data_IF_490081450377
#
_entry.id   IF_490081450377
#
_cell.length_a   1.000
_cell.length_b   1.000
_cell.length_c   1.000
_cell.angle_alpha   90.00
_cell.angle_beta   90.00
_cell.angle_gamma   90.00
#
_symmetry.space_group_name_H-M   'P 1'
#
loop_
_entity.id
_entity.type
_entity.pdbx_description
1 polymer ?
#
# COMPACT_ATOMS: atom_id res chain seq x y z
N UNK A 1 -1.75 32.29 -48.71
CA UNK A 1 -0.40 31.46 -48.10
C UNK A 1 -0.48 30.53 -46.77
N UNK A 2 -0.59 29.45 -46.48
CA UNK A 2 -0.81 28.97 -45.22
C UNK A 2 0.66 28.62 -44.86
N UNK A 3 1.45 29.19 -44.11
CA UNK A 3 2.23 28.79 -43.00
C UNK A 3 2.27 27.89 -41.63
N UNK A 4 1.45 26.68 -42.47
CA UNK A 4 1.92 26.08 -41.33
C UNK A 4 3.03 25.19 -40.94
N UNK A 5 3.68 26.01 -39.97
CA UNK A 5 5.23 25.31 -39.40
C UNK A 5 5.11 23.91 -38.74
N UNK A 6 5.44 22.97 -39.36
CA UNK A 6 5.60 21.56 -39.15
C UNK A 6 5.94 21.78 -37.39
N UNK A 7 5.52 21.53 -36.91
CA UNK A 7 5.91 20.96 -34.79
C UNK A 7 6.93 20.09 -35.25
N UNK A 8 8.20 20.31 -34.46
CA UNK A 8 9.22 19.30 -34.29
C UNK A 8 8.50 17.97 -34.11
N UNK A 9 9.32 16.80 -34.13
CA UNK A 9 8.54 15.54 -33.96
C UNK A 9 9.09 15.41 -32.22
N UNK A 10 10.09 16.08 -32.28
CA UNK A 10 10.94 15.44 -30.28
C UNK A 10 10.55 16.41 -29.69
N UNK A 11 9.35 17.22 -29.87
CA UNK A 11 8.20 17.69 -28.68
C UNK A 11 7.29 16.91 -28.18
N UNK A 12 7.14 16.60 -29.25
CA UNK A 12 6.04 15.09 -28.87
C UNK A 12 6.20 14.34 -28.05
N UNK A 13 6.93 13.80 -28.40
CA UNK A 13 7.97 12.31 -28.25
C UNK A 13 8.48 12.52 -26.65
N UNK A 14 9.19 13.69 -26.03
CA UNK A 14 9.55 14.24 -24.83
C UNK A 14 8.16 14.01 -24.21
N UNK A 15 7.11 14.64 -24.51
CA UNK A 15 5.85 14.10 -23.96
C UNK A 15 4.88 13.23 -23.50
N UNK A 16 5.39 12.43 -24.46
CA UNK A 16 4.89 10.88 -24.51
C UNK A 16 5.92 9.97 -23.53
N UNK A 17 7.34 10.52 -23.81
CA UNK A 17 8.28 9.77 -22.90
C UNK A 17 7.88 10.39 -21.23
N UNK A 18 8.16 11.75 -21.29
CA UNK A 18 7.59 12.02 -19.83
C UNK A 18 6.60 11.51 -18.76
N UNK A 19 5.35 11.06 -20.30
CA UNK A 19 3.91 10.38 -19.49
C UNK A 19 4.16 9.37 -19.29
N UNK A 20 5.39 8.10 -19.72
CA UNK A 20 5.32 7.31 -19.86
C UNK A 20 5.93 6.61 -18.76
N UNK A 21 7.22 7.22 -18.06
CA UNK A 21 7.47 6.84 -17.32
C UNK A 21 6.65 6.97 -15.72
N UNK A 22 6.94 6.05 -14.89
CA UNK A 22 6.80 5.51 -13.80
C UNK A 22 7.24 5.96 -12.29
N UNK A 23 6.41 6.92 -11.73
CA UNK A 23 7.33 7.16 -10.53
C UNK A 23 7.95 6.00 -9.76
N UNK A 24 8.93 5.94 -8.45
CA UNK A 24 9.80 4.91 -8.14
C UNK A 24 9.00 4.90 -6.87
N UNK A 25 8.31 3.74 -6.43
CA UNK A 25 8.38 3.64 -4.59
C UNK A 25 9.29 2.70 -4.02
N UNK A 26 9.31 3.82 -2.99
CA UNK A 26 10.91 3.19 -2.24
C UNK A 26 10.69 2.71 -0.92
N UNK A 27 9.35 2.22 -0.69
CA UNK A 27 8.54 1.52 0.73
C UNK A 27 7.34 1.65 0.48
N UNK A 28 6.47 0.65 1.73
CA UNK A 28 5.20 0.92 1.44
C UNK A 28 4.64 0.99 3.21
N UNK A 29 3.59 1.15 3.33
CA UNK A 29 3.09 1.68 4.80
C UNK A 29 1.96 0.96 4.98
N UNK A 30 1.90 -0.17 5.70
CA UNK A 30 0.56 -0.47 5.87
C UNK A 30 -0.42 -0.39 7.01
N UNK A 31 -1.35 0.05 7.56
CA UNK A 31 -1.85 0.56 8.70
C UNK A 31 -3.22 -0.45 9.12
N UNK A 32 -2.86 -1.14 10.02
CA UNK A 32 -4.12 -1.78 10.95
C UNK A 32 -5.02 -0.84 11.20
N UNK A 33 -6.26 -1.44 11.16
CA UNK A 33 -7.74 -0.75 11.75
C UNK A 33 -7.65 -1.05 13.06
N UNK A 34 -6.49 -0.66 14.21
CA UNK A 34 -6.76 -1.55 15.02
C UNK A 34 -5.70 -0.81 15.76
N UNK A 35 -5.77 -0.69 17.21
CA UNK A 35 -4.72 0.10 18.39
C UNK A 35 -3.65 -0.90 18.72
N UNK A 36 -2.63 -0.64 18.70
CA UNK A 36 -1.03 -1.24 19.34
C UNK A 36 -1.42 -1.09 20.59
N UNK A 37 -1.78 -2.38 21.58
CA UNK A 37 -1.48 -2.59 23.01
C UNK A 37 -0.94 -3.65 23.15
N UNK A 38 -0.68 -3.38 24.18
CA UNK A 38 0.62 -4.08 25.18
C UNK A 38 0.38 -5.54 25.10
N UNK A 39 1.83 -6.26 24.54
CA UNK A 39 1.75 -7.83 23.84
C UNK A 39 1.14 -8.92 24.89
N UNK A 40 0.56 -8.23 26.09
CA UNK A 40 0.12 -9.37 26.86
C UNK A 40 -1.72 -9.43 26.53
N UNK A 41 -2.24 -8.49 26.68
CA UNK A 41 -3.80 -8.39 26.53
C UNK A 41 -4.31 -8.68 25.16
N UNK A 42 -3.14 -8.67 24.05
CA UNK A 42 -3.96 -8.30 22.64
C UNK A 42 -4.01 -10.12 22.49
N UNK A 43 -3.92 -11.18 23.09
CA UNK A 43 -4.55 -12.26 22.41
C UNK A 43 -5.88 -12.53 23.12
N UNK A 44 -6.23 -12.15 24.18
CA UNK A 44 -7.60 -12.05 24.89
C UNK A 44 -8.54 -10.98 23.85
N UNK A 45 -8.18 -10.21 23.92
CA UNK A 45 -9.08 -8.86 23.57
C UNK A 45 -9.03 -8.69 22.04
N UNK A 46 -8.34 -9.88 21.19
CA UNK A 46 -7.79 -9.97 19.78
C UNK A 46 -8.71 -10.97 19.50
N UNK A 47 -9.32 -12.20 20.46
CA UNK A 47 -10.15 -12.97 20.70
C UNK A 47 -11.86 -12.40 20.73
N UNK A 48 -12.17 -11.09 21.40
CA UNK A 48 -13.15 -10.55 21.78
C UNK A 48 -13.45 -9.55 20.45
N UNK A 49 -12.44 -8.68 19.85
CA UNK A 49 -12.46 -7.90 18.78
C UNK A 49 -12.62 -8.38 17.42
N UNK A 50 -12.77 -9.72 17.10
CA UNK A 50 -12.79 -10.68 16.00
C UNK A 50 -14.53 -10.57 16.15
N UNK A 51 -15.03 -10.52 17.06
CA UNK A 51 -16.62 -10.18 16.53
C UNK A 51 -17.30 -9.11 16.16
N UNK A 52 -16.24 -8.11 16.42
CA UNK A 52 -16.96 -6.79 16.72
C UNK A 52 -15.92 -5.55 15.43
N UNK A 53 -15.02 -5.91 15.57
CA UNK A 53 -14.43 -5.07 14.45
C UNK A 53 -13.65 -6.16 13.09
N UNK A 54 -13.72 -6.32 11.99
CA UNK A 54 -13.18 -6.70 11.24
C UNK A 54 -12.27 -5.96 10.61
N UNK A 55 -10.42 -6.60 10.61
CA UNK A 55 -9.64 -5.98 10.08
C UNK A 55 -9.02 -6.41 8.76
N UNK A 56 -9.72 -6.39 7.69
CA UNK A 56 -8.98 -6.87 6.39
C UNK A 56 -7.77 -7.00 5.83
N UNK A 57 -6.65 -6.06 6.62
CA UNK A 57 -5.67 -6.10 6.06
C UNK A 57 -4.75 -7.32 7.14
N UNK A 58 -5.41 -7.23 8.66
CA UNK A 58 -5.05 -8.72 9.43
C UNK A 58 -5.51 -9.14 9.06
N UNK A 59 -6.42 -9.61 8.07
CA UNK A 59 -7.11 -11.27 8.07
C UNK A 59 -5.61 -12.11 6.43
N UNK A 60 -5.30 -11.02 6.05
CA UNK A 60 -4.24 -11.23 4.84
C UNK A 60 -3.06 -11.10 5.79
N UNK A 61 -2.27 -10.80 7.00
CA UNK A 61 -1.05 -10.68 7.03
C UNK A 61 -1.11 -11.66 8.07
N UNK A 62 -2.27 -12.16 8.89
CA UNK A 62 -1.83 -13.63 10.42
C UNK A 62 -2.87 -14.30 10.04
N UNK A 63 -2.60 -15.11 10.64
CA UNK A 63 -4.05 -16.52 10.98
C UNK A 63 -4.18 -16.32 12.31
N UNK A 64 -4.90 -17.00 12.76
CA UNK A 64 -5.91 -17.29 14.29
C UNK A 64 -4.40 -16.66 15.54
N UNK A 65 -3.31 -16.96 15.29
CA UNK A 65 -2.82 -16.73 16.07
C UNK A 65 -1.27 -15.83 16.14
N UNK A 66 -1.14 -16.22 14.82
CA UNK A 66 0.36 -16.13 13.96
C UNK A 66 0.58 -15.10 13.09
N UNK A 67 1.28 -14.28 12.67
CA UNK A 67 1.73 -14.29 11.12
C UNK A 67 1.61 -15.36 10.01
N UNK A 68 1.09 -14.77 9.11
CA UNK A 68 1.07 -16.25 7.93
C UNK A 68 2.75 -16.15 7.30
N UNK A 69 2.89 -18.07 7.42
CA UNK A 69 4.32 -17.74 6.40
C UNK A 69 4.37 -17.41 5.11
N UNK A 70 2.97 -17.54 4.67
CA UNK A 70 2.94 -16.45 2.94
C UNK A 70 3.07 -15.11 3.24
N UNK A 71 2.40 -14.71 4.04
CA UNK A 71 2.85 -13.24 4.42
C UNK A 71 4.01 -12.60 4.31
N UNK A 72 4.76 -13.29 5.25
CA UNK A 72 6.27 -13.08 5.59
C UNK A 72 6.98 -13.20 4.49
N UNK A 73 6.88 -14.34 3.48
CA UNK A 73 7.37 -15.27 2.50
C UNK A 73 7.29 -13.55 0.97
N UNK A 74 6.56 -13.14 1.51
CA UNK A 74 5.82 -12.29 0.50
C UNK A 74 6.79 -10.68 0.82
N UNK A 75 6.51 -10.32 2.10
CA UNK A 75 6.92 -9.45 2.50
C UNK A 75 8.33 -9.24 2.45
N UNK A 76 9.08 -9.96 2.76
CA UNK A 76 10.51 -10.34 2.62
C UNK A 76 10.81 -10.43 1.09
N UNK A 77 9.82 -10.96 0.05
CA UNK A 77 10.32 -11.18 -1.76
C UNK A 77 10.32 -9.82 -2.02
N UNK A 78 9.34 -9.08 -1.81
CA UNK A 78 9.29 -7.78 -1.94
C UNK A 78 10.66 -6.07 -2.19
N UNK A 79 11.12 -6.08 -3.25
CA UNK A 79 12.13 -5.38 -3.54
C UNK A 79 12.18 -3.96 -2.55
N UNK A 80 10.83 -3.52 -1.98
CA UNK A 80 10.94 -2.11 -0.98
C UNK A 80 10.64 -2.80 0.49
N UNK A 81 11.38 -1.72 1.19
CA UNK A 81 10.41 -1.81 2.62
C UNK A 81 9.19 -1.98 3.17
N UNK A 82 8.91 -2.83 3.71
CA UNK A 82 7.18 -2.87 4.50
C UNK A 82 7.11 -2.36 5.51
N UNK A 83 6.68 -1.12 5.80
CA UNK A 83 6.36 -1.17 6.94
C UNK A 83 4.87 -1.36 8.14
N UNK A 84 4.74 -2.27 8.79
CA UNK A 84 3.22 -2.49 9.10
C UNK A 84 3.24 -1.33 10.42
N UNK A 85 2.22 -0.71 10.52
CA UNK A 85 1.48 -0.02 12.28
C UNK A 85 0.17 -0.37 12.69
N UNK A 86 0.17 0.14 13.65
CA UNK A 86 -0.90 0.04 13.89
C UNK A 86 -1.74 1.67 14.22
N UNK A 87 -3.25 2.25 14.33
CA UNK A 87 -3.25 2.96 13.95
C UNK A 87 -2.48 4.17 15.13
N UNK A 88 -2.43 3.57 16.80
CA UNK A 88 -1.52 4.28 17.58
C UNK A 88 -0.06 4.44 17.19
N UNK A 89 0.28 3.76 16.23
CA UNK A 89 2.13 3.86 16.21
C UNK A 89 2.62 4.71 15.04
N UNK A 90 1.05 5.72 14.10
CA UNK A 90 1.35 6.72 13.00
C UNK A 90 2.15 7.59 13.45
N UNK A 91 2.84 8.21 12.59
CA UNK A 91 3.86 8.79 12.80
C UNK A 91 2.89 10.47 12.02
N UNK A 92 2.94 11.59 12.10
CA UNK A 92 2.33 12.80 12.03
C UNK A 92 2.05 12.98 9.91
N UNK A 93 2.97 12.33 9.33
CA UNK A 93 2.49 12.33 7.97
C UNK A 93 1.77 11.10 7.68
N UNK A 94 2.41 10.08 8.38
CA UNK A 94 0.79 9.00 8.00
C UNK A 94 -0.22 8.91 8.31
N UNK A 95 -0.67 9.57 9.87
CA UNK A 95 -1.72 9.96 10.67
C UNK A 95 -2.27 11.31 9.44
N UNK A 96 -1.69 12.17 9.08
CA UNK A 96 -2.27 13.00 8.24
C UNK A 96 -3.05 12.77 7.19
N UNK A 97 -2.60 11.52 6.79
CA UNK A 97 -2.80 11.02 5.18
C UNK A 97 -4.23 9.89 5.24
N UNK A 98 -3.69 8.75 5.99
CA UNK A 98 -4.80 7.94 6.38
C UNK A 98 -5.96 8.52 6.98
N UNK A 99 -5.83 9.27 8.03
CA UNK A 99 -7.04 9.75 8.78
C UNK A 99 -7.47 8.47 9.61
N UNK A 100 -8.99 8.54 9.14
CA UNK A 100 -10.08 7.41 9.58
C UNK A 100 -9.95 6.43 8.44
N UNK A 101 -9.05 6.21 7.31
CA UNK A 101 -9.58 5.48 6.14
C UNK A 101 -8.73 4.21 6.43
N UNK A 102 -8.44 3.40 7.94
CA UNK A 102 -7.75 2.72 7.83
C UNK A 102 -8.78 0.97 7.73
N UNK A 103 -8.30 -0.03 7.84
CA UNK A 103 -7.10 -0.27 7.17
C UNK A 103 -6.69 -0.03 5.85
N UNK A 104 -5.29 0.53 5.20
CA UNK A 104 -4.86 0.95 4.15
C UNK A 104 -3.28 0.59 3.95
N UNK A 105 -3.10 1.10 2.64
CA UNK A 105 -1.80 0.95 1.90
C UNK A 105 -1.10 2.12 1.53
N UNK A 106 -0.02 2.67 1.74
CA UNK A 106 0.30 3.98 1.60
C UNK A 106 2.03 3.62 1.13
N UNK A 107 2.19 4.34 0.33
CA UNK A 107 3.47 4.40 -0.35
C UNK A 107 4.59 5.83 -0.32
N UNK A 108 5.24 5.14 -0.09
CA UNK A 108 6.64 6.27 -0.70
C UNK A 108 7.06 6.72 -1.33
N UNK A 109 6.97 8.02 -1.98
CA UNK A 109 6.97 8.17 -3.56
C UNK A 109 7.93 9.25 -3.65
N UNK A 110 9.37 9.39 -4.42
CA UNK A 110 9.94 10.43 -4.31
C UNK A 110 9.58 11.64 -3.33
N UNK A 111 10.17 11.25 -2.03
CA UNK A 111 10.31 11.69 -0.41
C UNK A 111 8.39 11.96 -0.08
N UNK A 112 7.53 11.88 -0.96
CA UNK A 112 6.37 11.89 -0.46
C UNK A 112 5.71 10.31 0.07
N UNK A 113 4.41 11.07 0.41
CA UNK A 113 3.97 9.65 0.87
C UNK A 113 2.55 9.83 0.38
N UNK A 114 2.00 8.60 -0.16
CA UNK A 114 0.93 7.92 -1.19
C UNK A 114 -0.16 7.37 -0.86
N UNK A 115 -1.26 7.60 -0.80
CA UNK A 115 -2.63 6.56 -0.66
C UNK A 115 -2.56 5.91 -1.51
N UNK A 116 -2.54 4.80 -1.55
CA UNK A 116 -2.72 3.50 -2.52
C UNK A 116 -4.01 2.82 -2.35
N UNK A 117 -4.68 1.68 -1.45
CA UNK A 117 -4.91 1.40 -0.82
C UNK A 117 -6.51 1.78 0.22
N UNK A 118 -7.37 1.41 0.28
CA UNK A 118 -8.41 1.90 1.43
C UNK A 118 -9.11 0.79 1.79
N UNK A 119 -9.70 0.86 2.97
CA UNK A 119 -10.80 -0.72 3.63
C UNK A 119 -11.39 -0.82 2.42
N UNK A 120 -11.97 -0.31 1.92
CA UNK A 120 -13.14 -1.28 0.42
C UNK A 120 -11.97 -2.14 -0.30
N UNK A 121 -10.90 -1.85 -0.78
CA UNK A 121 -10.20 -2.82 -1.77
C UNK A 121 -9.39 -3.89 -0.75
N UNK A 122 -8.80 -3.44 0.38
CA UNK A 122 -8.86 -4.53 1.50
C UNK A 122 -9.43 -5.23 1.61
N UNK A 123 -10.80 -5.00 1.61
CA UNK A 123 -12.27 -6.04 2.52
C UNK A 123 -12.30 -6.88 0.80
N UNK A 124 -12.30 -6.20 -0.37
CA UNK A 124 -12.19 -7.28 -1.48
C UNK A 124 -11.20 -8.45 -1.50
N UNK A 125 -10.17 -8.38 -0.92
CA UNK A 125 -9.54 -9.34 -1.13
C UNK A 125 -9.57 -10.81 0.38
N UNK A 126 -10.42 -10.20 0.80
CA UNK A 126 -11.11 -11.60 1.96
C UNK A 126 -10.14 -12.24 2.57
N UNK A 127 -8.76 -11.32 3.18
CA UNK A 127 -7.64 -12.80 3.33
C UNK A 127 -6.96 -13.11 2.38
N UNK A 128 -7.22 -13.02 1.38
CA UNK A 128 -6.78 -14.05 0.17
C UNK A 128 -4.95 -13.13 -0.56
N UNK A 129 -4.13 -13.32 -0.30
CA UNK A 129 -2.49 -13.09 0.05
C UNK A 129 -2.94 -12.62 -2.25
N UNK A 130 -2.70 -13.63 -2.58
CA UNK A 130 -2.92 -13.74 -4.09
C UNK A 130 -3.78 -12.97 -4.55
N UNK A 131 -4.68 -12.49 -4.37
CA UNK A 131 -5.42 -11.13 -4.37
C UNK A 131 -5.46 -9.95 -3.92
N UNK A 132 -4.87 -9.90 -3.17
CA UNK A 132 -3.84 -8.36 -2.30
C UNK A 132 -3.03 -8.26 -3.24
N UNK A 133 -2.02 -8.99 -3.84
CA UNK A 133 -0.95 -8.75 -4.68
C UNK A 133 -1.43 -8.55 -5.77
N UNK A 134 -2.96 -8.83 -6.49
CA UNK A 134 -3.16 -8.29 -7.91
C UNK A 134 -3.82 -6.91 -7.45
N UNK A 135 -4.16 -6.83 -6.54
CA UNK A 135 -4.80 -5.58 -6.08
C UNK A 135 -4.24 -4.79 -6.10
N UNK A 136 -2.57 -4.64 -5.38
CA UNK A 136 -1.69 -3.70 -5.12
C UNK A 136 -1.47 -3.55 -6.51
N UNK A 137 -0.79 -4.61 -7.22
CA UNK A 137 -0.30 -4.13 -8.15
C UNK A 137 -1.16 -3.20 -9.23
N UNK A 138 -2.80 -3.68 -9.48
CA UNK A 138 -3.50 -2.82 -10.38
C UNK A 138 -3.42 -1.44 -9.87
N UNK A 139 -3.34 -0.98 -8.38
CA UNK A 139 -3.27 0.17 -7.66
C UNK A 139 -1.82 0.82 -8.23
N UNK A 140 -0.95 0.16 -8.09
CA UNK A 140 0.65 0.52 -8.69
C UNK A 140 0.34 1.08 -10.28
N UNK A 141 -0.39 0.59 -11.08
CA UNK A 141 -0.60 0.26 -12.25
C UNK A 141 -1.48 1.54 -12.48
N UNK A 142 -2.43 1.91 -11.65
CA UNK A 142 -3.35 3.30 -11.95
C UNK A 142 -2.84 3.94 -11.88
N UNK A 143 -1.71 4.15 -10.99
CA UNK A 143 -1.45 5.34 -10.32
C UNK A 143 0.29 5.99 -11.04
N UNK A 144 0.71 5.08 -11.61
CA UNK A 144 1.96 4.97 -12.44
C UNK A 144 2.71 4.94 -11.56
N UNK A 145 3.15 3.84 -10.72
CA UNK A 145 3.89 4.02 -9.96
C UNK A 145 4.34 2.05 -10.20
N UNK A 146 5.85 2.13 -10.18
CA UNK A 146 6.60 0.80 -9.98
C UNK A 146 7.17 0.68 -8.70
N UNK A 147 7.72 0.00 -8.73
CA UNK A 147 8.38 -0.62 -7.33
C UNK A 147 9.81 -0.17 -7.59
N UNK A 148 10.58 0.23 -6.54
CA UNK A 148 11.86 0.17 -6.89
C UNK A 148 12.59 -1.05 -6.83
N UNK A 149 13.77 -1.22 -7.91
CA UNK A 149 14.59 -2.49 -7.88
C UNK A 149 15.37 -2.53 -6.64
N UNK A 150 15.34 -4.28 -6.44
CA UNK A 150 16.08 -4.33 -5.17
C UNK A 150 17.52 -3.73 -4.90
N UNK A 151 18.16 -3.47 -4.17
CA UNK A 151 19.66 -2.87 -4.37
C UNK A 151 20.44 -3.76 -3.80
#
# INVERSE_FOLDING_TARGET
MNSTSPQAPDEQQDRLDATAAAATVTGLVMVYDADGGVRGELSYVWGKLRRTAHCSLCSITHGLTRERRSWTNWRDGVPVPVTVLHRNERDPDVEALSGDRTPCVLAHVDGDLIYLLGPGELDACDGGLDVFERVLAGALDRSNLALADAS
#
